data_IF_122045327487
#
_entry.id   IF_122045327487
#
_cell.length_a   1.000
_cell.length_b   1.000
_cell.length_c   1.000
_cell.angle_alpha   90.00
_cell.angle_beta   90.00
_cell.angle_gamma   90.00
#
_symmetry.space_group_name_H-M   'P 1'
#
loop_
_entity.id
_entity.type
_entity.pdbx_description
1 polymer ?
#
# COMPACT_ATOMS: atom_id res chain seq x y z
N UNK A 1 -67.04 45.34 65.61
CA UNK A 1 -68.35 44.86 66.31
C UNK A 1 -68.80 45.35 64.67
N UNK A 2 -69.97 44.25 63.70
CA UNK A 2 -70.77 43.98 63.55
C UNK A 2 -70.92 44.67 61.74
N UNK A 3 -71.07 43.91 60.71
CA UNK A 3 -71.28 44.10 59.12
C UNK A 3 -72.58 44.90 58.57
N UNK A 4 -72.36 45.37 57.70
CA UNK A 4 -73.48 45.61 56.77
C UNK A 4 -73.30 47.06 56.10
N UNK A 5 -73.27 47.00 54.67
CA UNK A 5 -73.99 48.62 53.76
C UNK A 5 -72.99 48.10 52.79
N UNK A 6 -73.31 48.21 51.50
CA UNK A 6 -74.62 48.93 50.30
C UNK A 6 -74.18 48.02 49.39
N UNK A 7 -75.23 48.07 48.66
CA UNK A 7 -76.26 48.62 47.91
C UNK A 7 -75.67 48.86 46.15
N UNK A 8 -76.41 48.42 45.46
CA UNK A 8 -76.84 49.44 43.97
C UNK A 8 -75.09 49.32 43.20
N UNK A 9 -75.01 48.90 42.10
CA UNK A 9 -75.51 49.47 40.47
C UNK A 9 -74.92 50.62 40.07
N UNK A 10 -73.89 50.37 39.40
CA UNK A 10 -74.31 50.94 37.66
C UNK A 10 -72.53 50.74 37.10
N UNK A 11 -72.47 49.76 36.21
CA UNK A 11 -72.24 49.98 34.70
C UNK A 11 -71.51 50.65 34.37
N UNK A 12 -69.93 50.15 34.05
CA UNK A 12 -69.32 50.56 32.67
C UNK A 12 -67.61 50.74 32.94
N UNK A 13 -67.15 49.56 32.87
CA UNK A 13 -65.41 49.30 31.59
C UNK A 13 -65.43 48.30 30.65
N UNK A 14 -65.95 47.84 29.78
CA UNK A 14 -65.14 47.82 28.15
C UNK A 14 -63.95 48.42 27.61
N UNK A 15 -62.93 48.12 27.40
CA UNK A 15 -62.45 47.57 26.40
C UNK A 15 -61.46 46.31 26.42
N UNK A 16 -62.13 45.04 25.63
CA UNK A 16 -60.93 44.25 25.23
C UNK A 16 -59.63 44.20 25.37
N UNK A 17 -59.23 43.23 24.18
CA UNK A 17 -58.06 42.39 24.03
C UNK A 17 -57.83 41.56 24.89
N UNK A 18 -57.26 40.01 24.70
CA UNK A 18 -56.87 39.53 23.99
C UNK A 18 -55.83 38.73 24.59
N UNK A 19 -56.19 37.66 24.83
CA UNK A 19 -55.08 36.45 25.09
C UNK A 19 -55.11 35.75 23.94
N UNK A 20 -54.56 35.88 23.27
CA UNK A 20 -54.26 34.73 22.13
C UNK A 20 -53.92 33.66 22.58
N UNK A 21 -54.09 32.21 22.50
CA UNK A 21 -52.97 30.94 22.78
C UNK A 21 -51.92 31.27 21.75
N UNK A 22 -50.70 31.22 22.42
CA UNK A 22 -49.22 31.52 22.37
C UNK A 22 -48.48 29.58 22.65
N UNK A 23 -49.30 28.83 22.03
CA UNK A 23 -48.74 27.73 21.87
C UNK A 23 -47.75 27.85 20.77
N UNK A 24 -46.79 28.50 20.68
CA UNK A 24 -46.14 28.37 19.38
C UNK A 24 -44.76 26.73 19.40
N UNK A 25 -45.87 26.09 18.84
CA UNK A 25 -45.42 24.93 18.41
C UNK A 25 -44.11 25.21 17.25
N UNK A 26 -43.08 25.81 17.78
CA UNK A 26 -41.81 25.43 16.61
C UNK A 26 -41.97 24.30 15.72
N UNK A 27 -42.85 24.43 15.01
CA UNK A 27 -42.89 23.15 13.82
C UNK A 27 -41.72 23.93 13.15
N UNK A 28 -40.74 22.58 13.65
CA UNK A 28 -39.38 22.55 13.01
C UNK A 28 -39.33 22.11 11.65
N UNK A 29 -39.54 22.46 10.79
CA UNK A 29 -40.57 22.62 8.76
C UNK A 29 -39.22 21.72 9.10
N UNK A 30 -39.54 20.28 8.83
CA UNK A 30 -38.36 18.98 8.75
C UNK A 30 -38.52 19.25 7.11
N UNK A 31 -37.19 19.33 6.53
CA UNK A 31 -37.15 19.78 5.26
C UNK A 31 -36.59 18.56 4.44
N UNK A 32 -37.26 17.91 3.99
CA UNK A 32 -36.76 16.52 3.45
C UNK A 32 -35.86 16.88 2.28
N UNK A 33 -34.72 16.28 1.64
CA UNK A 33 -34.00 15.96 0.87
C UNK A 33 -34.49 16.12 -0.18
N UNK A 34 -33.97 17.27 -0.83
CA UNK A 34 -33.95 17.44 -2.49
C UNK A 34 -33.74 16.71 -3.30
N UNK A 35 -34.13 16.08 -4.32
CA UNK A 35 -33.82 14.67 -5.42
C UNK A 35 -32.62 15.47 -5.80
N UNK A 36 -31.65 16.95 -6.16
CA UNK A 36 -30.70 16.80 -6.39
C UNK A 36 -29.40 17.23 -5.54
N UNK A 37 -29.64 17.00 -4.27
CA UNK A 37 -29.07 16.66 -3.24
C UNK A 37 -28.43 15.30 -3.37
N UNK A 38 -29.32 14.29 -3.79
CA UNK A 38 -29.44 12.78 -3.81
C UNK A 38 -28.20 12.46 -4.72
N UNK A 39 -28.86 12.93 -5.69
CA UNK A 39 -28.10 12.69 -7.21
C UNK A 39 -26.80 13.35 -7.09
N UNK A 40 -26.32 14.08 -6.44
CA UNK A 40 -25.21 15.44 -6.21
C UNK A 40 -24.10 14.54 -5.40
N UNK A 41 -25.27 13.96 -4.33
CA UNK A 41 -24.13 13.11 -3.38
C UNK A 41 -24.00 11.57 -3.64
N UNK A 42 -25.06 11.31 -4.38
CA UNK A 42 -24.23 9.77 -4.99
C UNK A 42 -22.86 9.92 -6.18
N UNK A 43 -22.88 11.23 -6.66
CA UNK A 43 -21.88 11.31 -7.71
C UNK A 43 -20.70 11.55 -7.64
N UNK A 44 -20.92 12.44 -5.75
CA UNK A 44 -19.82 12.72 -5.05
C UNK A 44 -18.91 11.58 -4.50
N UNK A 45 -19.76 10.71 -4.13
CA UNK A 45 -19.34 8.81 -3.41
C UNK A 45 -18.77 8.43 -5.03
N UNK A 46 -19.34 8.17 -6.17
CA UNK A 46 -18.42 7.72 -7.02
C UNK A 46 -18.00 8.35 -7.20
N UNK A 47 -16.77 9.54 -7.36
CA UNK A 47 -15.70 9.89 -7.69
C UNK A 47 -14.92 9.53 -6.87
N UNK A 48 -15.10 9.51 -5.11
CA UNK A 48 -14.50 9.01 -4.08
C UNK A 48 -13.97 7.43 -4.08
N UNK A 49 -15.03 6.79 -4.66
CA UNK A 49 -15.04 5.41 -4.45
C UNK A 49 -13.87 4.56 -5.70
N UNK A 50 -14.09 5.88 -6.88
CA UNK A 50 -13.08 5.94 -8.03
C UNK A 50 -11.60 5.97 -7.70
N UNK A 51 -10.81 6.91 -6.92
CA UNK A 51 -10.05 7.11 -5.96
C UNK A 51 -9.20 6.33 -4.82
N UNK A 52 -10.14 5.42 -4.24
CA UNK A 52 -10.03 4.55 -3.53
C UNK A 52 -9.98 3.20 -4.50
N UNK A 53 -10.28 2.78 -5.40
CA UNK A 53 -9.89 1.86 -6.32
C UNK A 53 -8.78 1.98 -6.90
N UNK A 54 -8.38 2.76 -7.31
CA UNK A 54 -7.15 3.41 -7.56
C UNK A 54 -5.64 2.74 -6.70
N UNK A 55 -6.28 3.48 -5.78
CA UNK A 55 -5.02 3.61 -4.41
C UNK A 55 -4.94 1.99 -3.94
N UNK A 56 -5.99 1.17 -3.95
CA UNK A 56 -6.11 -0.41 -3.77
C UNK A 56 -5.74 -0.88 -4.84
N UNK A 57 -5.37 -0.53 -6.10
CA UNK A 57 -4.68 -1.29 -6.99
C UNK A 57 -3.42 -1.44 -7.17
N UNK A 58 -3.21 0.28 -6.78
CA UNK A 58 -1.45 0.37 -6.85
C UNK A 58 -0.97 -0.61 -5.30
N UNK A 59 -1.52 -0.20 -4.08
CA UNK A 59 -1.02 -0.91 -2.98
C UNK A 59 -1.30 -2.41 -2.91
N UNK A 60 -1.86 -3.33 -4.06
CA UNK A 60 -1.37 -5.02 -4.74
C UNK A 60 -0.44 -4.76 -5.18
N UNK A 61 -0.05 -4.58 -6.46
CA UNK A 61 1.26 -4.13 -7.16
C UNK A 61 2.65 -3.97 -6.29
N UNK A 62 2.54 -2.91 -5.46
CA UNK A 62 3.16 -2.05 -4.76
C UNK A 62 4.04 -3.61 -3.65
N UNK A 63 2.82 -4.20 -2.97
CA UNK A 63 3.21 -5.48 -2.56
C UNK A 63 3.60 -6.40 -3.27
N UNK A 64 3.19 -6.80 -4.07
CA UNK A 64 3.45 -8.03 -4.86
C UNK A 64 4.94 -7.73 -5.50
N UNK A 65 5.66 -6.39 -5.35
CA UNK A 65 6.54 -5.71 -6.25
C UNK A 65 7.60 -6.30 -4.59
N UNK A 66 7.06 -5.64 -3.73
CA UNK A 66 7.89 -4.88 -2.33
C UNK A 66 8.34 -6.75 -2.05
N UNK A 67 7.35 -7.92 -2.08
CA UNK A 67 7.17 -9.60 -1.73
C UNK A 67 8.57 -10.06 -2.60
N UNK A 68 8.55 -9.98 -3.94
CA UNK A 68 9.31 -10.16 -4.69
C UNK A 68 10.54 -9.11 -4.54
N UNK A 69 10.88 -8.60 -4.54
CA UNK A 69 12.15 -7.75 -4.07
C UNK A 69 12.76 -8.36 -2.52
N UNK A 70 12.30 -8.68 -1.55
CA UNK A 70 12.28 -9.18 -0.10
C UNK A 70 13.00 -10.23 -0.54
N UNK A 71 12.06 -11.63 -1.01
CA UNK A 71 12.50 -12.45 -1.62
C UNK A 71 14.02 -12.71 -2.12
N UNK A 72 14.20 -11.99 -3.13
CA UNK A 72 15.04 -11.75 -3.82
C UNK A 72 16.69 -11.50 -3.46
N UNK A 73 16.23 -10.40 -2.33
CA UNK A 73 17.32 -10.08 -1.84
C UNK A 73 17.59 -11.20 -0.49
N UNK A 74 16.65 -11.60 0.06
CA UNK A 74 17.36 -13.12 1.16
C UNK A 74 17.73 -14.00 0.77
N UNK A 75 17.52 -14.66 -1.15
CA UNK A 75 17.81 -15.32 -1.72
C UNK A 75 19.56 -14.95 -2.36
N UNK A 76 19.95 -13.51 -2.52
CA UNK A 76 21.49 -12.84 -2.50
C UNK A 76 21.80 -13.39 -1.18
N UNK A 77 21.58 -13.26 -0.36
CA UNK A 77 22.27 -12.84 1.07
C UNK A 77 22.78 -14.19 1.30
N UNK A 78 21.62 -15.22 1.09
CA UNK A 78 21.68 -16.74 1.25
C UNK A 78 23.28 -17.07 1.10
N UNK A 79 23.37 -16.23 -0.79
CA UNK A 79 24.17 -16.89 -1.60
C UNK A 79 25.42 -16.55 -1.35
N UNK A 80 25.84 -15.34 -0.73
CA UNK A 80 26.45 -14.02 -0.23
C UNK A 80 27.08 -15.70 0.93
N UNK A 81 25.90 -15.80 2.19
CA UNK A 81 26.85 -16.37 3.17
C UNK A 81 27.20 -18.06 3.14
N UNK A 82 26.79 -18.12 1.84
CA UNK A 82 27.48 -19.87 1.45
C UNK A 82 28.67 -19.29 0.57
N UNK A 83 28.57 -18.24 -0.05
CA UNK A 83 30.25 -18.20 -0.57
C UNK A 83 31.09 -17.92 0.81
N UNK A 84 30.78 -16.84 1.52
CA UNK A 84 31.79 -16.68 3.19
C UNK A 84 32.05 -18.08 3.86
N UNK A 85 31.58 -18.94 3.27
CA UNK A 85 31.65 -20.62 4.26
C UNK A 85 33.02 -21.16 3.18
N UNK A 86 33.11 -20.68 2.05
CA UNK A 86 34.03 -21.24 1.01
C UNK A 86 35.86 -21.08 1.67
N UNK A 87 36.44 -21.83 1.62
CA UNK A 87 37.81 -21.50 1.62
C UNK A 87 38.52 -20.91 -0.21
N UNK A 88 39.47 -20.32 -0.03
CA UNK A 88 40.55 -19.64 -1.42
C UNK A 88 40.34 -20.50 -2.56
N UNK A 89 40.48 -21.58 -2.07
CA UNK A 89 40.73 -22.49 -3.84
C UNK A 89 39.26 -23.02 -4.56
N UNK A 90 38.16 -22.89 -3.41
CA UNK A 90 36.87 -22.69 -3.79
C UNK A 90 36.37 -21.31 -4.46
N UNK A 91 37.08 -20.68 -3.86
CA UNK A 91 36.37 -19.34 -4.49
C UNK A 91 37.06 -18.64 -5.51
N UNK A 92 38.32 -19.46 -5.71
CA UNK A 92 39.10 -19.31 -6.78
C UNK A 92 38.27 -20.28 -8.37
N UNK A 93 37.89 -21.53 -8.07
CA UNK A 93 37.42 -22.50 -9.02
C UNK A 93 36.20 -21.48 -9.65
N UNK A 94 35.16 -20.62 -8.36
CA UNK A 94 33.95 -20.58 -8.65
C UNK A 94 33.59 -19.41 -9.38
N UNK A 95 35.44 -18.79 -9.75
CA UNK A 95 35.62 -17.25 -10.33
C UNK A 95 35.90 -17.48 -11.79
N UNK A 96 35.76 -18.84 -12.12
CA UNK A 96 36.38 -19.48 -13.72
C UNK A 96 35.06 -18.53 -15.10
N UNK A 97 34.08 -18.87 -13.98
CA UNK A 97 32.67 -18.80 -14.85
C UNK A 97 31.44 -17.98 -13.78
N UNK A 98 30.50 -16.80 -14.15
CA UNK A 98 29.22 -16.50 -13.40
C UNK A 98 28.48 -17.89 -13.62
N UNK A 99 28.16 -18.24 -12.47
CA UNK A 99 27.30 -19.59 -11.93
C UNK A 99 25.77 -18.93 -12.17
N UNK A 100 24.90 -19.56 -12.76
CA UNK A 100 23.47 -18.74 -13.56
C UNK A 100 23.02 -20.43 -13.39
N UNK A 101 21.80 -20.21 -11.79
CA UNK A 101 20.84 -20.91 -11.39
C UNK A 101 19.55 -20.55 -11.88
N UNK A 102 18.65 -21.47 -12.05
CA UNK A 102 17.22 -21.68 -11.82
C UNK A 102 16.25 -21.31 -10.66
N UNK A 103 16.02 -21.06 -9.87
CA UNK A 103 15.08 -21.66 -8.74
C UNK A 103 13.75 -21.44 -9.39
N UNK A 104 12.80 -22.44 -8.77
CA UNK A 104 11.61 -23.08 -8.71
C UNK A 104 11.68 -23.16 -7.12
N UNK A 105 10.77 -22.35 -6.32
CA UNK A 105 11.04 -22.42 -4.93
C UNK A 105 9.81 -23.22 -4.00
N UNK A 106 8.81 -22.99 -4.78
CA UNK A 106 7.58 -23.65 -4.59
C UNK A 106 7.38 -25.26 -5.14
N UNK A 107 8.31 -25.94 -5.51
CA UNK A 107 8.77 -26.72 -6.79
C UNK A 107 6.99 -27.17 -7.76
N UNK A 108 6.52 -25.76 -7.98
CA UNK A 108 5.53 -26.05 -8.87
C UNK A 108 5.41 -26.07 -10.49
N UNK A 109 7.22 -26.56 -10.88
CA UNK A 109 7.51 -26.79 -12.40
C UNK A 109 8.10 -25.97 -12.77
N UNK A 110 6.94 -24.19 -12.38
CA UNK A 110 7.50 -23.04 -13.20
C UNK A 110 8.81 -22.36 -12.47
N UNK A 111 10.16 -21.48 -13.03
CA UNK A 111 10.79 -21.04 -12.25
C UNK A 111 10.61 -19.59 -11.77
N UNK A 112 10.47 -19.32 -10.34
CA UNK A 112 10.19 -18.04 -9.64
C UNK A 112 11.33 -17.54 -10.11
N UNK A 113 12.41 -18.04 -10.12
CA UNK A 113 13.46 -16.60 -9.91
C UNK A 113 14.78 -17.15 -10.56
N UNK A 114 15.90 -15.94 -11.26
CA UNK A 114 17.36 -16.51 -11.49
C UNK A 114 18.00 -15.89 -10.84
N UNK A 115 19.25 -16.26 -10.39
CA UNK A 115 20.06 -16.20 -9.81
C UNK A 115 21.22 -16.16 -10.63
N UNK A 116 21.94 -15.07 -10.37
CA UNK A 116 23.25 -14.84 -11.58
C UNK A 116 24.28 -14.65 -10.49
N UNK A 117 25.33 -15.23 -9.99
CA UNK A 117 26.59 -15.31 -9.11
C UNK A 117 27.81 -15.02 -9.81
N UNK A 118 28.37 -13.77 -9.56
CA UNK A 118 29.87 -13.44 -10.94
C UNK A 118 30.68 -13.24 -9.20
N UNK A 119 32.28 -13.76 -9.59
CA UNK A 119 33.62 -13.90 -8.50
C UNK A 119 34.65 -13.21 -9.47
N UNK A 120 34.85 -12.27 -9.29
CA UNK A 120 36.24 -11.60 -9.57
C UNK A 120 37.41 -11.60 -8.80
N UNK A 121 38.46 -12.60 -9.04
CA UNK A 121 39.24 -12.45 -8.52
C UNK A 121 40.24 -11.63 -8.67
N UNK A 122 41.10 -10.87 -7.23
CA UNK A 122 41.86 -10.23 -7.20
C UNK A 122 43.30 -10.07 -6.42
N UNK A 123 43.79 -11.05 -5.83
CA UNK A 123 44.95 -11.35 -5.15
C UNK A 123 43.75 -12.05 -3.92
N UNK A 124 44.36 -11.79 -2.83
CA UNK A 124 43.37 -12.46 -1.92
C UNK A 124 42.05 -12.11 -1.71
N UNK A 125 41.27 -11.32 -2.25
CA UNK A 125 40.27 -10.55 -2.63
C UNK A 125 39.42 -11.13 -3.79
N UNK A 126 37.98 -11.31 -3.30
CA UNK A 126 36.98 -11.93 -4.60
C UNK A 126 35.80 -10.82 -4.19
N UNK A 127 35.80 -10.26 -5.67
CA UNK A 127 34.40 -9.15 -5.83
C UNK A 127 33.17 -9.76 -5.87
N UNK A 128 32.22 -10.16 -5.21
CA UNK A 128 31.28 -10.65 -5.46
C UNK A 128 29.76 -10.16 -5.79
N UNK A 129 29.38 -10.18 -6.80
CA UNK A 129 27.98 -9.77 -7.32
C UNK A 129 26.85 -11.09 -7.32
N UNK A 130 26.53 -10.49 -6.70
CA UNK A 130 24.64 -11.64 -6.79
C UNK A 130 23.61 -10.99 -7.20
N UNK A 131 23.49 -11.16 -8.25
CA UNK A 131 21.60 -11.01 -9.06
C UNK A 131 20.45 -11.52 -9.08
N UNK A 132 19.68 -11.23 -8.65
CA UNK A 132 18.57 -12.16 -8.90
C UNK A 132 17.76 -11.50 -9.25
N UNK A 133 16.84 -11.90 -10.65
CA UNK A 133 15.30 -11.68 -11.38
C UNK A 133 14.18 -12.45 -11.22
N UNK A 134 13.51 -11.99 -11.56
CA UNK A 134 12.27 -12.71 -11.68
C UNK A 134 12.70 -14.07 -12.69
N UNK A 135 11.93 -15.45 -12.78
CA UNK A 135 11.44 -16.20 -13.93
C UNK A 135 11.02 -16.06 -15.24
N UNK A 136 11.02 -14.74 -15.11
CA UNK A 136 10.24 -14.63 -16.05
C UNK A 136 11.91 -14.23 -17.29
N UNK A 137 12.78 -13.94 -16.99
CA UNK A 137 14.27 -13.94 -17.47
C UNK A 137 15.24 -15.18 -17.83
N UNK A 138 14.14 -16.10 -16.94
CA UNK A 138 14.94 -17.61 -17.29
C UNK A 138 15.65 -17.95 -18.78
N UNK A 139 15.05 -17.68 -19.86
CA UNK A 139 15.65 -17.11 -21.15
C UNK A 139 15.99 -16.75 -21.93
N UNK A 140 16.72 -15.35 -20.98
CA UNK A 140 17.24 -14.40 -21.56
C UNK A 140 18.87 -14.64 -21.36
N UNK A 141 19.54 -14.51 -22.50
CA UNK A 141 20.68 -14.77 -22.78
C UNK A 141 21.58 -14.04 -21.47
N UNK A 142 22.69 -14.69 -20.96
CA UNK A 142 23.37 -14.38 -20.03
C UNK A 142 24.75 -13.14 -20.03
N UNK A 143 25.04 -12.89 -21.05
CA UNK A 143 25.72 -11.72 -21.13
C UNK A 143 25.18 -10.61 -21.15
N UNK A 144 23.36 -10.92 -22.08
CA UNK A 144 22.74 -9.33 -21.85
C UNK A 144 22.33 -9.05 -20.62
N UNK A 145 21.96 -10.03 -19.57
CA UNK A 145 21.29 -9.67 -18.51
C UNK A 145 22.33 -9.35 -17.85
N UNK A 146 23.69 -9.70 -17.89
CA UNK A 146 24.63 -9.16 -16.72
C UNK A 146 25.26 -7.66 -17.14
N UNK A 147 25.05 -7.26 -18.32
CA UNK A 147 25.26 -5.48 -18.97
C UNK A 147 23.93 -5.29 -18.55
N UNK A 148 22.83 -5.09 -18.54
CA UNK A 148 22.20 -3.76 -18.35
C UNK A 148 21.30 -4.54 -17.74
N UNK A 149 20.90 -5.16 -16.06
CA UNK A 149 20.52 -5.54 -15.41
C UNK A 149 19.04 -4.86 -14.78
N UNK A 150 19.18 -3.36 -15.09
CA UNK A 150 18.04 -2.70 -14.54
C UNK A 150 17.46 -2.50 -15.89
N UNK A 151 17.60 -3.05 -17.25
CA UNK A 151 17.04 -2.95 -18.36
C UNK A 151 16.01 -4.46 -17.77
N UNK A 152 16.55 -5.08 -17.60
CA UNK A 152 15.62 -7.06 -17.23
C UNK A 152 14.77 -6.67 -15.92
N UNK A 153 15.02 -5.84 -15.46
CA UNK A 153 13.74 -5.68 -13.92
C UNK A 153 14.98 -5.99 -13.25
N UNK A 154 15.99 -6.30 -12.91
CA UNK A 154 16.29 -6.82 -11.60
C UNK A 154 16.21 -6.39 -10.30
N UNK A 155 15.61 -7.95 -9.23
CA UNK A 155 15.09 -7.61 -7.95
C UNK A 155 16.10 -7.29 -7.13
N UNK A 156 17.34 -8.05 -7.26
CA UNK A 156 18.51 -7.84 -6.21
C UNK A 156 19.92 -7.54 -6.95
N UNK A 157 20.64 -6.65 -6.40
CA UNK A 157 21.83 -6.40 -6.77
C UNK A 157 22.81 -6.41 -5.72
N UNK A 158 23.29 -7.28 -5.47
CA UNK A 158 24.33 -7.50 -4.08
C UNK A 158 25.74 -7.37 -3.94
N UNK A 159 26.41 -6.70 -3.78
CA UNK A 159 28.09 -6.52 -4.18
C UNK A 159 28.98 -6.27 -2.65
N UNK A 160 29.52 -7.65 -2.67
CA UNK A 160 30.40 -7.51 -1.42
C UNK A 160 32.06 -8.14 -1.91
N UNK A 161 32.48 -7.98 -0.99
CA UNK A 161 34.06 -8.30 -1.19
C UNK A 161 34.13 -9.85 0.08
N UNK A 162 35.06 -10.80 -0.35
CA UNK A 162 35.52 -11.35 0.53
C UNK A 162 36.90 -11.98 0.30
N UNK A 163 37.50 -11.97 2.06
CA UNK A 163 39.02 -12.21 2.01
C UNK A 163 39.29 -12.99 2.37
N UNK A 164 40.81 -13.83 2.09
CA UNK A 164 41.33 -15.11 2.71
C UNK A 164 42.77 -14.94 3.08
#
# INVERSE_FOLDING_TARGET
MITKREIIDKKSQVPEEGSLDNNSRNDTKSKGFSMIEVVVGIALVGVALLGLAQLFCLSVMNNNRSDSMTNATFLAQQQIDFLRNLTADELSNLSLSPINELMDINSDGIVDYRRITQLVASGFYWNVRVLVFTGLQAQVELDNIIASPAEYKVRADVNTVISR
#
